data_IF_190600366674
#
_entry.id   IF_190600366674
#
_cell.length_a   1.000
_cell.length_b   1.000
_cell.length_c   1.000
_cell.angle_alpha   90.00
_cell.angle_beta   90.00
_cell.angle_gamma   90.00
#
_symmetry.space_group_name_H-M   'P 1'
#
loop_
_entity.id
_entity.type
_entity.pdbx_description
1 polymer ?
#
# COMPACT_ATOMS: atom_id res chain seq x y z
N UNK A 1 -42.60 19.93 -17.96
CA UNK A 1 -42.60 18.73 -18.22
C UNK A 1 -41.26 18.57 -17.43
N UNK A 2 -41.31 17.74 -16.22
CA UNK A 2 -40.42 17.41 -15.01
C UNK A 2 -39.83 16.71 -15.91
N UNK A 3 -38.32 17.24 -14.96
CA UNK A 3 -36.81 16.55 -15.62
C UNK A 3 -36.88 15.71 -14.10
N UNK A 4 -37.35 14.31 -14.28
CA UNK A 4 -37.16 13.48 -13.35
C UNK A 4 -35.47 12.95 -13.49
N UNK A 5 -35.26 13.59 -12.06
CA UNK A 5 -34.10 12.93 -11.44
C UNK A 5 -33.45 11.48 -12.05
N UNK A 6 -32.43 11.00 -12.89
CA UNK A 6 -32.15 9.83 -12.96
C UNK A 6 -31.30 9.60 -11.69
N UNK A 7 -31.82 9.34 -10.18
CA UNK A 7 -30.78 8.59 -9.83
C UNK A 7 -30.99 7.95 -9.03
N UNK A 8 -29.66 6.69 -9.23
CA UNK A 8 -28.99 5.25 -8.99
C UNK A 8 -30.34 4.93 -7.78
N UNK A 9 -30.76 3.70 -8.00
CA UNK A 9 -31.81 3.03 -7.42
C UNK A 9 -30.91 2.94 -6.11
N UNK A 10 -31.12 2.76 -4.42
CA UNK A 10 -30.72 2.38 -3.39
C UNK A 10 -30.32 1.21 -3.53
N UNK A 11 -28.93 0.60 -3.16
CA UNK A 11 -28.48 -0.25 -3.08
C UNK A 11 -28.87 -0.97 -1.66
N UNK A 12 -29.15 -2.45 -1.69
CA UNK A 12 -29.08 -3.20 -0.98
C UNK A 12 -28.51 -3.76 -0.35
N UNK A 13 -28.64 -4.08 1.45
CA UNK A 13 -27.44 -4.36 2.02
C UNK A 13 -26.05 -4.82 2.11
N UNK A 14 -26.99 -6.54 1.20
CA UNK A 14 -25.95 -7.41 0.20
C UNK A 14 -25.17 -6.59 -0.74
N UNK A 15 -25.26 -5.83 -1.19
CA UNK A 15 -24.80 -5.00 -2.07
C UNK A 15 -23.11 -4.32 -2.02
N UNK A 16 -24.28 -3.36 -0.13
CA UNK A 16 -22.71 -2.68 0.31
C UNK A 16 -22.00 -3.73 0.88
N UNK A 17 -22.15 -4.51 1.43
CA UNK A 17 -21.30 -5.64 1.76
C UNK A 17 -20.28 -6.11 0.34
N UNK A 18 -20.95 -6.49 -0.32
CA UNK A 18 -20.29 -7.08 -1.92
C UNK A 18 -19.20 -5.71 -1.95
N UNK A 19 -19.89 -4.80 -1.90
CA UNK A 19 -18.67 -3.14 -2.81
C UNK A 19 -17.88 -3.10 -1.36
N UNK A 20 -17.83 -3.33 -0.75
CA UNK A 20 -16.72 -2.76 0.80
C UNK A 20 -15.93 -4.22 0.60
N UNK A 21 -16.36 -5.37 0.61
CA UNK A 21 -14.83 -6.41 0.30
C UNK A 21 -14.44 -6.72 -0.45
N UNK A 22 -14.83 -5.90 -2.06
CA UNK A 22 -14.48 -5.79 -3.43
C UNK A 22 -13.63 -4.71 -2.86
N UNK A 23 -14.23 -3.55 -2.47
CA UNK A 23 -12.59 -2.31 -1.97
C UNK A 23 -11.42 -2.60 -0.76
N UNK A 24 -11.53 -3.74 -0.35
CA UNK A 24 -10.30 -4.72 0.33
C UNK A 24 -9.45 -4.96 -0.61
N UNK A 25 -9.88 -5.47 -1.77
CA UNK A 25 -9.17 -6.44 -2.47
C UNK A 25 -8.07 -5.34 -3.89
N UNK A 26 -6.93 -5.74 -3.12
CA UNK A 26 -5.82 -5.36 -4.25
C UNK A 26 -4.40 -5.51 -4.76
N UNK A 27 -4.34 -5.73 -6.46
CA UNK A 27 -3.32 -6.29 -6.86
C UNK A 27 -2.40 -5.93 -6.75
N UNK A 28 -1.27 -6.83 -7.13
CA UNK A 28 0.32 -6.19 -6.48
C UNK A 28 0.71 -5.14 -7.66
N UNK A 29 0.24 -4.90 -8.49
CA UNK A 29 0.34 -4.09 -9.85
C UNK A 29 0.43 -3.00 -9.44
N UNK A 30 -1.12 -3.02 -8.89
CA UNK A 30 -1.98 -1.47 -8.57
C UNK A 30 -0.75 -0.52 -7.59
N UNK A 31 0.33 -0.90 -6.80
CA UNK A 31 1.28 -0.28 -6.35
C UNK A 31 1.72 0.87 -7.61
N UNK A 32 2.13 0.16 -8.64
CA UNK A 32 2.87 1.42 -9.57
C UNK A 32 1.55 2.22 -10.42
N UNK A 33 -0.07 1.95 -10.42
CA UNK A 33 -0.76 2.15 -11.24
C UNK A 33 -1.45 3.86 -10.88
N UNK A 34 -1.74 4.33 -12.08
CA UNK A 34 -2.61 5.99 -11.62
C UNK A 34 -4.02 5.39 -11.60
N UNK A 35 -4.56 5.20 -10.13
CA UNK A 35 -5.75 4.69 -9.98
C UNK A 35 -6.52 5.47 -8.99
N UNK A 36 -5.49 6.89 -9.01
CA UNK A 36 -5.91 7.42 -7.30
C UNK A 36 -5.23 6.49 -5.72
N UNK A 37 -6.28 6.60 -4.99
CA UNK A 37 -5.51 5.79 -3.35
C UNK A 37 -6.12 4.60 -3.90
N UNK A 38 -5.18 4.13 -2.81
CA UNK A 38 -5.36 2.26 -3.00
C UNK A 38 -6.30 1.94 -1.89
N UNK A 39 -6.39 2.74 -1.31
CA UNK A 39 -7.36 2.40 -0.08
C UNK A 39 -7.55 3.54 0.84
N UNK A 40 -9.16 3.51 0.95
CA UNK A 40 -9.59 4.66 2.32
C UNK A 40 -10.34 3.68 3.19
N UNK A 41 -9.53 4.10 4.68
CA UNK A 41 -10.02 3.17 5.69
C UNK A 41 -11.02 4.00 6.23
N UNK A 42 -12.36 4.19 6.44
CA UNK A 42 -13.28 4.43 7.20
C UNK A 42 -12.86 4.39 8.52
N UNK A 43 -13.59 5.38 9.04
CA UNK A 43 -13.80 5.14 10.83
C UNK A 43 -14.28 4.18 11.85
N UNK A 44 -15.20 3.73 10.69
CA UNK A 44 -16.33 2.48 11.30
C UNK A 44 -15.97 1.35 10.93
N UNK A 45 -14.71 1.01 9.89
CA UNK A 45 -14.26 -0.04 9.44
C UNK A 45 -13.34 -0.34 10.71
N UNK A 46 -12.62 0.44 11.60
CA UNK A 46 -11.51 0.41 12.53
C UNK A 46 -12.32 -0.47 13.83
N UNK A 47 -10.96 -1.29 14.09
CA UNK A 47 -11.55 -2.15 15.73
C UNK A 47 -11.54 -1.22 16.97
N UNK A 48 -12.49 -1.23 17.54
CA UNK A 48 -12.78 -0.36 18.43
C UNK A 48 -11.76 -0.53 19.85
N UNK A 49 -11.31 0.32 19.96
CA UNK A 49 -10.12 0.28 21.54
C UNK A 49 -10.73 0.16 22.33
N UNK A 50 -9.91 -0.35 23.56
CA UNK A 50 -10.49 -0.73 24.54
C UNK A 50 -11.15 0.45 25.51
N UNK A 51 -12.25 0.18 26.04
CA UNK A 51 -12.64 1.16 26.84
C UNK A 51 -11.89 2.12 27.65
N UNK A 52 -11.44 3.41 28.03
CA UNK A 52 -12.83 4.09 27.59
C UNK A 52 -12.85 4.92 25.83
N UNK A 53 -12.15 4.17 25.26
CA UNK A 53 -12.11 4.49 23.44
C UNK A 53 -12.85 3.65 22.42
N UNK A 54 -13.86 3.21 23.00
CA UNK A 54 -14.78 2.16 22.10
C UNK A 54 -15.63 2.08 21.73
N UNK A 55 -15.68 3.68 21.59
CA UNK A 55 -16.92 4.09 20.91
C UNK A 55 -16.51 4.97 19.73
N UNK A 56 -16.98 4.63 18.39
CA UNK A 56 -15.86 5.02 17.47
C UNK A 56 -16.97 6.32 16.85
N UNK A 57 -18.05 6.40 17.13
CA UNK A 57 -18.70 7.91 16.76
C UNK A 57 -18.67 9.13 18.00
N UNK A 58 -17.56 8.45 18.82
CA UNK A 58 -16.95 9.39 19.60
C UNK A 58 -15.88 10.52 19.07
N UNK A 59 -15.02 9.31 18.05
CA UNK A 59 -13.83 9.82 17.31
C UNK A 59 -14.02 11.00 16.69
N UNK A 60 -13.04 11.83 16.52
CA UNK A 60 -13.17 12.95 15.49
C UNK A 60 -12.71 12.34 13.82
N UNK A 61 -13.48 12.99 12.98
CA UNK A 61 -13.41 12.82 11.42
C UNK A 61 -12.24 12.99 11.32
N UNK A 62 -11.57 12.00 10.09
CA UNK A 62 -10.28 12.79 9.61
C UNK A 62 -10.35 13.65 8.77
N UNK A 63 -9.77 14.62 8.93
CA UNK A 63 -9.46 15.96 8.15
C UNK A 63 -9.15 15.50 7.00
N UNK A 64 -9.69 15.70 5.50
CA UNK A 64 -9.40 15.65 4.47
C UNK A 64 -8.03 16.43 4.39
N UNK A 65 -7.40 16.05 3.01
CA UNK A 65 -5.88 16.82 2.97
C UNK A 65 -6.71 18.25 1.59
N UNK A 66 -5.92 19.31 1.90
CA UNK A 66 -6.24 20.12 0.93
C UNK A 66 -5.81 19.45 -0.74
N UNK A 67 -6.13 20.53 -1.45
CA UNK A 67 -6.32 20.15 -2.96
C UNK A 67 -4.78 20.32 -2.99
N UNK A 68 -3.96 21.85 -2.78
CA UNK A 68 -2.93 21.75 -2.81
C UNK A 68 -1.97 20.88 -1.97
N UNK A 69 -2.12 20.30 -1.00
CA UNK A 69 -1.38 18.96 -0.52
C UNK A 69 -1.17 17.72 -1.51
N UNK A 70 -2.44 17.69 -1.79
CA UNK A 70 -2.92 16.67 -2.76
C UNK A 70 -1.73 16.35 -4.43
N UNK A 71 -2.01 17.93 -4.84
CA UNK A 71 -1.02 18.07 -6.17
C UNK A 71 0.26 17.72 -5.83
N UNK A 72 0.98 18.31 -4.69
CA UNK A 72 2.48 18.82 -4.28
C UNK A 72 3.20 17.22 -3.28
N UNK A 73 1.81 16.34 -2.74
CA UNK A 73 2.91 15.32 -2.07
C UNK A 73 2.35 14.13 -2.68
N UNK A 74 3.19 12.91 -2.57
CA UNK A 74 2.79 11.47 -2.29
C UNK A 74 1.86 11.14 -1.46
N UNK A 75 0.34 11.02 -1.34
CA UNK A 75 -0.88 10.86 -0.61
C UNK A 75 -1.44 9.10 -1.07
N UNK A 76 -1.28 9.14 -2.72
CA UNK A 76 -2.35 8.26 -2.93
C UNK A 76 -1.76 6.64 -2.81
N UNK A 77 -1.23 6.16 -1.75
CA UNK A 77 -1.85 4.92 -1.02
C UNK A 77 -3.18 5.10 -0.21
N UNK A 78 -3.00 5.50 1.13
CA UNK A 78 -4.30 5.84 1.63
C UNK A 78 -4.68 7.17 2.37
N UNK A 79 -4.37 8.31 1.64
CA UNK A 79 -4.98 9.60 1.85
C UNK A 79 -4.18 10.37 2.75
N UNK A 80 -3.06 9.74 3.31
CA UNK A 80 -2.44 9.92 3.80
C UNK A 80 -1.22 10.68 3.60
N UNK A 81 -0.58 11.77 4.39
CA UNK A 81 0.83 12.03 4.64
C UNK A 81 1.38 11.99 5.89
N UNK A 82 2.33 11.11 6.05
CA UNK A 82 3.08 10.73 7.09
C UNK A 82 4.81 11.88 6.74
N UNK A 83 4.91 11.86 5.91
CA UNK A 83 6.61 12.50 4.95
C UNK A 83 5.73 13.36 4.08
N UNK A 84 6.18 14.08 4.26
CA UNK A 84 5.83 15.68 3.30
C UNK A 84 6.89 14.75 1.47
N UNK A 85 6.77 14.04 1.36
CA UNK A 85 7.33 13.83 -0.14
C UNK A 85 6.85 14.16 -1.26
N UNK A 86 7.78 14.89 -2.07
CA UNK A 86 6.97 15.20 -2.96
C UNK A 86 6.61 14.91 -4.55
N UNK A 87 6.17 14.67 -5.32
CA UNK A 87 5.72 14.31 -6.69
C UNK A 87 7.22 14.73 -7.31
N UNK A 88 7.49 13.67 -8.50
CA UNK A 88 8.66 14.34 -9.28
C UNK A 88 8.22 15.35 -10.08
N UNK A 89 9.08 16.55 -10.61
CA UNK A 89 8.15 17.40 -11.39
C UNK A 89 8.83 16.97 -12.60
N UNK A 90 9.61 15.95 -13.24
CA UNK A 90 10.21 15.35 -14.29
C UNK A 90 10.63 14.28 -14.60
N UNK A 91 10.24 13.72 -15.80
CA UNK A 91 10.59 12.20 -15.86
C UNK A 91 12.15 11.90 -15.25
N UNK A 92 13.30 13.17 -15.57
CA UNK A 92 14.85 12.81 -14.66
C UNK A 92 14.72 12.57 -13.56
N UNK A 93 13.92 13.39 -12.86
CA UNK A 93 13.74 13.50 -11.45
C UNK A 93 13.34 12.10 -10.79
N UNK A 94 12.15 11.53 -11.24
CA UNK A 94 11.49 9.98 -11.23
C UNK A 94 12.47 9.04 -11.79
N UNK A 95 13.35 9.48 -12.66
CA UNK A 95 14.28 8.33 -12.62
C UNK A 95 15.53 8.25 -11.87
N UNK A 96 16.41 9.48 -11.76
CA UNK A 96 17.24 9.64 -10.73
C UNK A 96 16.36 9.23 -9.41
N UNK A 97 15.42 9.11 -8.57
CA UNK A 97 14.78 8.55 -7.73
C UNK A 97 14.32 7.37 -6.97
N UNK A 98 14.19 6.70 -8.13
CA UNK A 98 14.05 5.26 -8.61
C UNK A 98 15.36 4.48 -8.52
N UNK A 99 16.51 5.31 -9.16
CA UNK A 99 17.48 4.67 -9.31
C UNK A 99 18.29 5.01 -8.04
N UNK A 100 18.39 6.00 -7.31
CA UNK A 100 18.66 6.14 -5.64
C UNK A 100 18.07 4.82 -4.86
N UNK A 101 16.84 4.90 -4.85
CA UNK A 101 15.92 3.70 -4.53
C UNK A 101 16.39 2.45 -4.30
N UNK A 102 16.48 2.13 -6.13
CA UNK A 102 17.63 0.71 -5.80
C UNK A 102 18.72 0.88 -5.62
N UNK A 103 19.62 1.41 -5.66
CA UNK A 103 20.99 1.67 -4.82
C UNK A 103 20.87 1.53 -3.42
N UNK A 104 19.60 2.15 -2.74
CA UNK A 104 19.76 2.04 -1.24
C UNK A 104 19.41 0.20 -0.95
N UNK A 105 18.20 0.22 -1.76
CA UNK A 105 17.93 -1.40 -1.99
C UNK A 105 19.09 -2.15 -1.65
N UNK A 106 20.06 -2.35 -3.01
CA UNK A 106 21.17 -3.30 -3.26
C UNK A 106 21.90 -3.15 -1.82
N UNK A 107 22.39 -1.91 -1.45
CA UNK A 107 23.15 -1.69 -0.18
C UNK A 107 22.58 -2.55 0.97
N UNK A 108 21.08 -2.86 1.34
CA UNK A 108 20.23 -3.15 2.50
C UNK A 108 20.80 -5.15 2.28
N UNK A 109 21.45 -5.75 1.08
CA UNK A 109 21.33 -7.00 0.70
C UNK A 109 23.21 -7.23 0.65
N UNK A 110 24.02 -6.23 0.95
CA UNK A 110 25.44 -6.27 1.39
C UNK A 110 25.77 -6.46 2.81
N UNK A 111 27.03 -7.23 3.19
CA UNK A 111 27.02 -7.71 4.15
C UNK A 111 27.90 -6.01 5.17
N UNK A 112 28.78 -5.18 4.19
CA UNK A 112 29.12 -4.05 4.55
C UNK A 112 27.96 -3.33 5.54
N UNK A 113 27.03 -3.14 4.72
CA UNK A 113 25.71 -2.32 5.10
C UNK A 113 24.80 -2.42 5.94
N UNK A 114 24.51 -4.02 6.18
CA UNK A 114 23.55 -4.16 6.85
C UNK A 114 23.78 -5.66 7.50
N UNK A 115 25.19 -6.07 8.06
CA UNK A 115 25.29 -7.54 8.71
C UNK A 115 24.59 -8.05 9.74
N UNK A 116 23.94 -7.25 10.24
CA UNK A 116 23.54 -7.48 11.78
C UNK A 116 21.97 -8.07 11.29
N UNK A 117 21.19 -7.33 10.16
CA UNK A 117 20.09 -8.06 10.02
C UNK A 117 20.00 -8.55 8.58
N UNK A 118 21.44 -8.96 8.00
CA UNK A 118 21.41 -9.29 6.26
C UNK A 118 20.84 -11.10 6.38
N UNK A 119 20.87 -11.71 7.39
CA UNK A 119 20.56 -13.27 7.33
C UNK A 119 19.20 -13.42 7.80
N UNK A 120 18.57 -11.95 8.69
CA UNK A 120 17.14 -12.06 8.57
C UNK A 120 16.36 -11.70 7.06
N UNK A 121 16.64 -10.53 6.77
CA UNK A 121 16.34 -10.17 5.56
C UNK A 121 16.62 -11.14 4.28
N UNK A 122 17.81 -12.06 4.05
CA UNK A 122 17.86 -12.90 2.76
C UNK A 122 16.66 -14.10 2.83
N UNK A 123 16.71 -14.54 4.25
CA UNK A 123 15.60 -15.52 4.72
C UNK A 123 14.53 -15.03 4.17
N UNK A 124 13.86 -13.51 4.86
CA UNK A 124 12.73 -13.12 4.32
C UNK A 124 12.30 -13.09 2.76
N UNK A 125 13.16 -12.66 2.15
CA UNK A 125 13.35 -12.47 0.38
C UNK A 125 13.54 -13.82 0.03
N UNK A 126 14.14 -14.60 0.29
CA UNK A 126 14.30 -16.01 -0.53
C UNK A 126 13.39 -17.10 -0.18
N UNK A 127 12.90 -17.17 1.14
CA UNK A 127 12.01 -18.35 1.75
C UNK A 127 10.97 -18.00 1.88
N UNK A 128 9.99 -17.22 1.87
CA UNK A 128 8.99 -16.64 2.43
C UNK A 128 7.70 -17.51 1.31
N UNK A 129 7.34 -18.88 1.69
CA UNK A 129 6.43 -19.25 1.05
C UNK A 129 4.78 -19.14 0.26
N UNK A 130 4.53 -17.96 0.94
CA UNK A 130 3.51 -16.97 0.78
C UNK A 130 2.38 -17.58 1.25
N UNK A 131 2.29 -17.99 2.39
CA UNK A 131 1.38 -19.12 3.11
C UNK A 131 0.12 -18.08 4.10
N UNK A 132 0.58 -16.83 4.00
CA UNK A 132 -0.55 -15.93 4.72
C UNK A 132 -0.50 -16.64 6.15
N UNK A 133 0.33 -17.26 7.03
CA UNK A 133 -0.05 -17.35 8.04
C UNK A 133 0.38 -16.05 9.44
N UNK A 134 0.95 -15.30 8.53
CA UNK A 134 1.21 -13.76 9.49
C UNK A 134 0.19 -12.73 9.43
N UNK A 135 -0.68 -13.02 8.59
CA UNK A 135 -1.39 -12.37 8.29
C UNK A 135 -2.74 -11.68 9.77
N UNK A 136 -2.95 -12.78 10.30
CA UNK A 136 -3.91 -12.92 11.45
C UNK A 136 -3.01 -12.53 12.50
N UNK A 137 -2.23 -12.94 12.49
CA UNK A 137 -0.73 -11.73 13.83
C UNK A 137 -0.60 -10.54 13.43
N UNK A 138 -0.65 -9.68 12.06
CA UNK A 138 -0.45 -8.86 12.09
C UNK A 138 -1.53 -7.34 12.57
N UNK A 139 -1.67 -7.17 13.51
CA UNK A 139 -2.20 -6.11 14.22
C UNK A 139 -2.48 -4.93 13.23
N UNK A 140 -1.54 -4.48 12.43
CA UNK A 140 -1.90 -3.44 11.00
C UNK A 140 -2.81 -4.09 10.52
N UNK A 141 -2.63 -5.25 9.55
CA UNK A 141 -3.48 -5.80 8.94
C UNK A 141 -5.30 -5.97 9.84
N UNK A 142 -5.16 -6.49 10.93
CA UNK A 142 -6.11 -6.94 11.42
C UNK A 142 -6.79 -5.31 12.01
N UNK A 143 -6.39 -4.33 12.88
CA UNK A 143 -6.87 -3.17 13.14
C UNK A 143 -7.29 -2.46 11.60
N UNK A 144 -7.10 -2.75 10.55
CA UNK A 144 -7.23 -1.58 9.19
C UNK A 144 -8.57 -2.39 9.20
N UNK A 145 -9.30 -3.56 9.43
CA UNK A 145 -10.66 -4.03 8.92
C UNK A 145 -10.03 -4.91 7.67
N UNK A 146 -8.98 -5.87 7.56
CA UNK A 146 -8.47 -6.37 6.88
C UNK A 146 -8.09 -6.35 5.10
N UNK A 147 -8.10 -5.00 4.96
CA UNK A 147 -7.80 -4.37 3.76
C UNK A 147 -6.11 -5.05 3.32
N UNK A 148 -6.47 -5.31 2.14
CA UNK A 148 -5.22 -6.06 1.67
C UNK A 148 -4.03 -5.35 1.30
N UNK A 149 -3.86 -4.09 1.33
CA UNK A 149 -2.72 -3.01 1.12
C UNK A 149 -1.97 -2.96 2.48
N UNK A 150 -2.52 -3.03 3.45
CA UNK A 150 -2.02 -3.53 5.01
C UNK A 150 -1.66 -5.06 5.08
N UNK A 151 -2.16 -5.86 4.24
CA UNK A 151 -1.79 -7.45 4.31
C UNK A 151 -0.09 -7.81 4.60
N UNK A 152 0.42 -8.20 5.51
CA UNK A 152 2.15 -8.34 5.41
C UNK A 152 2.31 -8.74 4.13
N UNK A 153 1.87 -9.63 3.35
CA UNK A 153 2.70 -9.76 2.06
C UNK A 153 2.46 -9.18 1.45
N UNK A 154 1.92 -8.17 1.39
CA UNK A 154 1.40 -6.85 0.09
C UNK A 154 3.13 -6.69 -0.45
N UNK A 155 2.87 -5.83 0.22
CA UNK A 155 4.63 -5.12 0.74
C UNK A 155 5.89 -5.81 0.25
N UNK A 156 5.52 -6.48 0.75
CA UNK A 156 6.73 -7.42 1.34
C UNK A 156 6.74 -8.11 -0.15
N UNK A 157 5.74 -8.95 -0.97
CA UNK A 157 5.94 -9.23 -1.87
C UNK A 157 6.33 -8.39 -3.26
N UNK A 158 5.83 -7.04 -3.26
CA UNK A 158 6.73 -6.04 -4.23
C UNK A 158 7.53 -6.03 -4.12
N UNK A 159 8.42 -6.24 -2.71
CA UNK A 159 9.66 -5.65 -2.32
C UNK A 159 10.57 -6.95 -2.53
N UNK A 160 10.03 -8.24 -2.92
CA UNK A 160 10.56 -9.62 -3.07
C UNK A 160 10.90 -9.72 -4.81
N UNK A 161 9.59 -8.97 -5.28
CA UNK A 161 9.62 -8.85 -7.03
C UNK A 161 10.97 -7.58 -7.62
N UNK A 162 10.82 -7.18 -6.57
CA UNK A 162 11.82 -5.65 -7.20
C UNK A 162 13.58 -6.23 -6.75
N UNK A 163 13.68 -6.94 -5.57
CA UNK A 163 14.76 -7.84 -5.22
C UNK A 163 14.84 -8.40 -6.07
N UNK A 164 14.18 -9.63 -6.39
CA UNK A 164 14.60 -10.77 -7.89
C UNK A 164 14.88 -10.28 -9.23
N UNK A 165 14.19 -8.98 -9.36
CA UNK A 165 13.92 -8.59 -11.20
C UNK A 165 15.44 -7.62 -11.08
N UNK A 166 15.82 -6.84 -9.90
CA UNK A 166 16.71 -5.94 -10.39
C UNK A 166 17.60 -5.65 -9.68
N UNK A 167 18.09 -6.63 -8.22
CA UNK A 167 19.10 -6.89 -7.37
C UNK A 167 19.74 -7.53 -8.06
N UNK A 168 18.62 -8.87 -8.18
CA UNK A 168 19.82 -9.97 -8.09
C UNK A 168 19.50 -10.42 -9.97
N UNK A 169 18.78 -9.83 -10.75
CA UNK A 169 18.97 -10.09 -12.37
C UNK A 169 18.32 -11.63 -12.56
N UNK A 170 16.92 -11.85 -12.18
CA UNK A 170 16.48 -13.16 -12.01
C UNK A 170 15.32 -13.02 -12.82
N UNK A 171 14.86 -14.14 -13.34
CA UNK A 171 13.43 -14.36 -13.93
C UNK A 171 12.06 -13.91 -13.28
N UNK A 172 11.61 -13.01 -13.95
CA UNK A 172 10.71 -12.60 -13.48
C UNK A 172 9.29 -13.47 -14.10
N UNK A 173 9.71 -15.01 -14.10
CA UNK A 173 8.52 -15.79 -14.70
C UNK A 173 8.59 -16.30 -13.63
N UNK A 174 10.02 -17.08 -12.52
CA UNK A 174 9.77 -17.31 -11.62
C UNK A 174 9.10 -16.96 -10.32
N UNK A 175 9.93 -15.66 -10.13
CA UNK A 175 9.79 -14.76 -9.53
C UNK A 175 8.39 -13.48 -9.01
N UNK A 176 7.49 -13.74 -10.43
CA UNK A 176 6.60 -12.92 -10.88
C UNK A 176 7.17 -11.50 -11.09
N UNK A 177 6.54 -10.79 -11.98
CA UNK A 177 6.94 -9.37 -12.07
C UNK A 177 6.14 -8.09 -12.01
N UNK A 178 6.68 -7.04 -11.68
CA UNK A 178 6.52 -5.63 -11.32
C UNK A 178 6.70 -4.89 -12.25
N UNK A 179 5.83 -3.59 -11.84
CA UNK A 179 6.35 -2.16 -12.47
C UNK A 179 7.12 -1.18 -11.58
N UNK A 180 8.15 -0.64 -11.60
CA UNK A 180 9.13 0.31 -10.76
C UNK A 180 8.91 1.53 -11.24
N UNK A 181 8.08 2.56 -10.83
CA UNK A 181 7.86 3.82 -11.42
C UNK A 181 8.00 4.64 -9.71
N UNK A 182 8.28 5.67 -9.73
CA UNK A 182 8.09 6.38 -8.31
C UNK A 182 7.33 6.38 -7.30
N UNK A 183 5.72 6.38 -8.24
CA UNK A 183 4.28 6.15 -7.34
C UNK A 183 4.77 4.36 -6.80
N UNK A 184 5.51 3.20 -7.34
CA UNK A 184 5.36 2.37 -6.91
C UNK A 184 6.50 2.47 -5.41
N UNK A 185 7.13 3.47 -5.62
CA UNK A 185 8.71 3.50 -4.80
C UNK A 185 8.08 4.50 -3.58
N UNK A 186 7.18 5.33 -3.54
CA UNK A 186 6.28 6.02 -2.87
C UNK A 186 5.81 5.65 -1.50
N UNK A 187 4.40 4.60 -2.26
CA UNK A 187 3.89 3.63 -1.94
C UNK A 187 3.99 2.33 -0.71
N UNK A 188 5.68 2.30 -1.07
CA UNK A 188 6.46 0.85 -0.62
C UNK A 188 6.93 1.64 1.05
#
# INVERSE_FOLDING_TARGET
MDNQSNAPAPMTDRQRDVSREIAKIVELTDIARDCGPLVDIPIEEQIPLPPPFDKLEEEPPHKPLTDAAREKYECDLDMTIAVNMPKPATEEEEERLVASFLSGMKKLFEEENNWIFLQPLIISAEHCAKCQTCSEACHIYQESGEHDVYRPSYRSEIFRRIYHKYIKHESTWVHGDIDLNWRAVARL
#
